data_IF_786208990437
#
_entry.id   IF_786208990437
#
_cell.length_a   1.000
_cell.length_b   1.000
_cell.length_c   1.000
_cell.angle_alpha   90.00
_cell.angle_beta   90.00
_cell.angle_gamma   90.00
#
_symmetry.space_group_name_H-M   'P 1'
#
loop_
_entity.id
_entity.type
_entity.pdbx_description
1 polymer ?
#
# COMPACT_ATOMS: atom_id res chain seq x y z
N UNK A 1 -14.41 -26.64 -2.80
CA UNK A 1 -15.67 -25.96 -2.56
C UNK A 1 -16.13 -26.14 -1.57
N UNK A 2 -17.23 -25.41 -0.73
CA UNK A 2 -18.10 -25.97 0.04
C UNK A 2 -19.34 -25.61 -0.55
N UNK A 3 -20.03 -26.49 -0.85
CA UNK A 3 -21.17 -27.01 -1.61
C UNK A 3 -22.40 -25.63 -0.67
N UNK A 4 -23.33 -24.75 -1.39
CA UNK A 4 -24.28 -23.78 -1.18
C UNK A 4 -25.08 -24.24 0.04
N UNK A 5 -25.33 -25.88 0.20
CA UNK A 5 -26.36 -26.39 1.13
C UNK A 5 -25.91 -27.05 2.23
N UNK A 6 -24.43 -26.99 2.52
CA UNK A 6 -23.72 -27.29 3.70
C UNK A 6 -23.53 -25.11 4.67
N UNK A 7 -23.54 -24.41 3.41
CA UNK A 7 -23.05 -22.80 4.04
C UNK A 7 -24.66 -22.77 4.78
N UNK A 8 -25.65 -22.86 4.12
CA UNK A 8 -26.80 -22.68 4.32
C UNK A 8 -27.12 -23.56 5.48
N UNK A 9 -26.87 -24.95 5.88
CA UNK A 9 -27.54 -25.28 6.44
C UNK A 9 -26.18 -25.56 8.30
N UNK A 10 -25.13 -25.15 7.75
CA UNK A 10 -24.19 -24.43 9.28
C UNK A 10 -24.61 -23.55 9.29
N UNK A 11 -25.27 -22.05 8.51
CA UNK A 11 -26.24 -21.24 9.39
C UNK A 11 -27.05 -21.36 9.94
N UNK A 12 -27.91 -22.00 9.35
CA UNK A 12 -29.21 -22.30 10.36
C UNK A 12 -28.84 -23.19 11.69
N UNK A 13 -28.15 -24.06 12.29
CA UNK A 13 -27.58 -24.26 13.34
C UNK A 13 -26.51 -23.20 13.85
N UNK A 14 -26.20 -21.96 13.72
CA UNK A 14 -24.91 -21.19 13.82
C UNK A 14 -23.23 -21.95 14.34
N UNK A 15 -23.23 -22.38 13.22
CA UNK A 15 -21.77 -22.79 13.40
C UNK A 15 -20.99 -22.80 12.84
N UNK A 16 -19.52 -22.53 12.79
CA UNK A 16 -18.76 -21.65 12.18
C UNK A 16 -18.34 -22.30 11.02
N UNK A 17 -17.78 -21.83 10.15
CA UNK A 17 -17.93 -22.55 8.17
C UNK A 17 -16.67 -22.88 8.09
N UNK A 18 -16.06 -22.90 9.40
CA UNK A 18 -14.47 -23.37 9.17
C UNK A 18 -14.37 -24.92 9.97
N UNK A 19 -14.09 -24.26 11.47
CA UNK A 19 -13.86 -25.65 12.86
C UNK A 19 -15.14 -26.24 13.12
N UNK A 20 -16.34 -25.54 12.41
CA UNK A 20 -17.71 -26.62 12.54
C UNK A 20 -18.17 -26.00 14.16
N UNK A 21 -17.12 -25.26 15.29
CA UNK A 21 -17.95 -25.09 16.39
C UNK A 21 -19.06 -23.76 16.31
N UNK A 22 -19.67 -23.32 17.59
CA UNK A 22 -20.84 -22.59 18.04
C UNK A 22 -19.97 -21.17 17.67
N UNK A 23 -20.67 -20.56 16.37
CA UNK A 23 -20.47 -19.17 16.11
C UNK A 23 -20.98 -18.27 16.24
N UNK A 24 -20.41 -16.91 17.05
CA UNK A 24 -20.87 -15.62 17.45
C UNK A 24 -20.70 -15.08 16.85
N UNK A 25 -20.89 -13.59 16.11
CA UNK A 25 -20.47 -12.58 15.58
C UNK A 25 -19.56 -12.36 15.73
N UNK A 26 -19.37 -11.75 17.27
CA UNK A 26 -18.25 -10.98 18.13
C UNK A 26 -17.36 -11.83 18.98
N UNK A 27 -17.98 -13.09 19.72
CA UNK A 27 -17.27 -14.11 20.40
C UNK A 27 -16.29 -15.18 19.76
N UNK A 28 -17.08 -15.66 18.75
CA UNK A 28 -16.28 -17.00 18.37
C UNK A 28 -14.70 -16.53 17.50
N UNK A 29 -13.76 -16.88 18.28
CA UNK A 29 -12.30 -16.97 17.94
C UNK A 29 -12.27 -18.37 17.39
N UNK A 30 -11.93 -18.48 15.94
CA UNK A 30 -11.72 -19.79 15.18
C UNK A 30 -10.44 -19.89 15.33
N UNK A 31 -9.81 -21.38 15.55
CA UNK A 31 -8.74 -22.01 15.93
C UNK A 31 -8.16 -22.00 14.43
N UNK A 32 -8.79 -22.28 13.39
CA UNK A 32 -8.38 -21.99 11.81
C UNK A 32 -8.47 -21.17 11.23
N UNK A 33 -7.09 -19.95 11.92
CA UNK A 33 -6.99 -19.02 11.55
C UNK A 33 -6.31 -18.95 9.86
N UNK A 34 -6.77 -18.82 8.40
CA UNK A 34 -5.78 -18.56 7.43
C UNK A 34 -7.14 -17.75 7.20
N UNK A 35 -6.60 -16.77 5.63
CA UNK A 35 -7.75 -15.69 4.97
C UNK A 35 -8.86 -15.51 4.65
N UNK A 36 -9.41 -14.54 4.98
CA UNK A 36 -10.85 -14.12 5.20
C UNK A 36 -11.13 -14.27 3.67
N UNK A 37 -12.49 -14.32 3.11
CA UNK A 37 -13.26 -14.28 2.06
C UNK A 37 -14.53 -14.28 3.17
N UNK A 38 -15.26 -12.84 3.29
CA UNK A 38 -16.27 -12.67 4.10
C UNK A 38 -17.13 -12.36 2.70
N UNK A 39 -18.10 -13.63 2.20
CA UNK A 39 -19.40 -13.64 1.24
C UNK A 39 -20.55 -12.21 2.74
N UNK A 40 -20.90 -11.36 2.43
CA UNK A 40 -21.85 -10.47 2.44
C UNK A 40 -23.07 -10.57 2.31
N UNK A 41 -23.95 -10.95 3.10
CA UNK A 41 -25.20 -10.59 2.69
C UNK A 41 -25.52 -9.05 1.53
N UNK A 42 -26.66 -8.91 1.06
CA UNK A 42 -27.61 -7.85 0.22
C UNK A 42 -27.73 -6.92 1.96
N UNK A 43 -26.90 -6.12 1.52
CA UNK A 43 -27.33 -4.94 2.78
C UNK A 43 -26.65 -4.90 4.25
N UNK A 44 -25.75 -5.51 3.90
CA UNK A 44 -24.63 -5.76 5.41
C UNK A 44 -23.21 -4.77 5.38
N UNK A 45 -23.42 -4.19 6.02
CA UNK A 45 -21.90 -3.53 6.44
C UNK A 45 -20.71 -3.84 7.43
N UNK A 46 -19.65 -3.65 7.10
CA UNK A 46 -18.57 -4.26 8.04
C UNK A 46 -17.80 -2.95 8.31
N UNK A 47 -17.69 -3.03 9.74
CA UNK A 47 -16.28 -2.18 10.51
C UNK A 47 -14.88 -3.09 10.01
N UNK A 48 -13.76 -1.83 10.17
CA UNK A 48 -12.12 -2.35 10.28
C UNK A 48 -12.13 -3.32 10.93
N UNK A 49 -12.67 -3.89 11.79
CA UNK A 49 -12.22 -5.19 12.95
C UNK A 49 -13.26 -6.28 12.01
N UNK A 50 -13.96 -6.18 11.24
CA UNK A 50 -14.23 -7.41 10.34
C UNK A 50 -15.75 -7.89 11.41
N UNK A 51 -16.64 -6.78 12.17
CA UNK A 51 -18.09 -6.89 12.60
C UNK A 51 -18.81 -6.05 11.99
N UNK A 52 -20.20 -6.54 12.13
CA UNK A 52 -21.45 -5.94 11.07
C UNK A 52 -21.60 -5.06 12.39
N UNK A 53 -21.67 -4.02 11.60
CA UNK A 53 -22.20 -2.80 12.37
C UNK A 53 -23.34 -2.01 11.62
N UNK A 54 -24.26 -2.09 12.20
CA UNK A 54 -25.39 -1.10 11.91
C UNK A 54 -26.37 -1.77 10.66
N UNK A 55 -27.79 -2.36 10.72
CA UNK A 55 -28.53 -1.74 10.52
C UNK A 55 -29.28 -0.30 10.89
N UNK A 56 -29.45 0.61 10.11
CA UNK A 56 -30.05 1.89 10.35
C UNK A 56 -28.78 3.06 10.73
N UNK A 57 -28.49 4.38 9.81
CA UNK A 57 -27.86 5.33 10.09
C UNK A 57 -28.58 5.96 10.83
N UNK A 58 -27.64 6.56 11.40
CA UNK A 58 -27.43 8.18 12.13
C UNK A 58 -26.32 9.01 12.24
N UNK A 59 -26.67 10.13 11.31
CA UNK A 59 -24.92 11.09 10.76
C UNK A 59 -24.61 11.73 12.30
N UNK A 60 -23.62 11.04 12.29
CA UNK A 60 -22.68 12.38 13.21
C UNK A 60 -21.30 12.61 12.65
N UNK A 61 -21.64 14.49 12.78
CA UNK A 61 -20.25 15.03 11.98
C UNK A 61 -18.63 14.70 12.95
N UNK A 62 -18.20 13.34 12.21
CA UNK A 62 -16.96 13.17 12.71
C UNK A 62 -15.63 14.17 11.67
N UNK A 63 -14.84 14.90 12.70
CA UNK A 63 -14.00 15.68 12.59
C UNK A 63 -12.62 14.39 12.02
N UNK A 64 -12.36 14.74 10.37
CA UNK A 64 -11.69 14.07 9.61
C UNK A 64 -10.22 13.70 10.26
N UNK A 65 -10.09 13.17 10.97
CA UNK A 65 -8.74 12.42 11.22
C UNK A 65 -8.60 11.38 10.19
N UNK A 66 -7.95 11.97 8.90
CA UNK A 66 -7.27 11.74 7.76
C UNK A 66 -6.73 10.39 8.25
N UNK A 67 -7.29 9.08 7.82
CA UNK A 67 -6.68 7.41 7.99
C UNK A 67 -5.76 7.74 7.14
N UNK A 68 -4.51 7.45 7.03
CA UNK A 68 -3.32 6.92 6.49
C UNK A 68 -2.96 5.18 6.21
N UNK A 69 -3.79 4.89 5.37
CA UNK A 69 -3.49 3.31 5.23
C UNK A 69 -2.30 2.93 4.27
N UNK A 70 -1.45 2.20 4.48
CA UNK A 70 -0.40 1.25 3.49
C UNK A 70 0.03 -0.16 3.83
N UNK A 71 -0.64 -0.12 2.97
CA UNK A 71 -0.65 -1.81 2.82
C UNK A 71 0.36 -2.62 2.27
N UNK A 72 1.76 -2.28 3.27
CA UNK A 72 3.39 -3.03 2.71
C UNK A 72 3.40 -4.54 2.50
N UNK A 73 2.66 -4.70 1.42
CA UNK A 73 2.60 -5.63 0.74
C UNK A 73 3.90 -6.42 0.30
N UNK A 74 5.02 -6.21 1.43
CA UNK A 74 6.41 -7.57 1.20
C UNK A 74 7.48 -6.24 0.78
N UNK A 75 8.02 -5.28 1.99
CA UNK A 75 9.23 -4.94 1.75
C UNK A 75 10.40 -5.54 0.96
N UNK A 76 10.48 -7.17 0.86
CA UNK A 76 11.43 -7.50 0.38
C UNK A 76 10.68 -8.60 -1.00
N UNK A 77 10.56 -7.69 -2.22
CA UNK A 77 11.07 -8.41 -3.43
C UNK A 77 10.68 -9.11 -3.94
N UNK A 78 9.53 -9.99 -3.57
CA UNK A 78 9.25 -11.04 -4.21
C UNK A 78 7.85 -11.92 -3.49
N UNK A 79 7.19 -11.84 -3.63
CA UNK A 79 5.96 -13.16 -3.40
C UNK A 79 6.51 -14.51 -4.33
N UNK A 80 7.41 -14.89 -3.78
CA UNK A 80 7.85 -15.56 -4.67
C UNK A 80 7.62 -15.67 -6.24
N UNK A 81 7.33 -16.13 -7.59
CA UNK A 81 7.72 -16.01 -8.52
C UNK A 81 7.23 -14.68 -9.09
N UNK A 82 6.13 -14.21 -8.39
CA UNK A 82 5.22 -12.87 -8.87
C UNK A 82 5.86 -11.43 -8.53
N UNK A 83 6.10 -10.52 -9.48
CA UNK A 83 7.13 -9.35 -9.03
C UNK A 83 5.98 -7.85 -9.05
N UNK A 84 6.54 -7.33 -7.87
CA UNK A 84 6.09 -5.75 -7.45
C UNK A 84 6.39 -4.81 -8.72
N UNK A 85 5.48 -3.90 -8.86
CA UNK A 85 5.62 -2.49 -9.94
C UNK A 85 6.50 -1.72 -9.41
N UNK A 86 7.74 -2.38 -9.37
CA UNK A 86 9.09 -1.12 -9.14
C UNK A 86 9.56 -0.44 -10.45
N UNK A 87 9.86 0.80 -10.37
CA UNK A 87 10.83 1.53 -11.46
C UNK A 87 11.71 2.62 -10.91
N UNK A 88 12.78 2.33 -11.53
CA UNK A 88 13.54 3.65 -11.23
C UNK A 88 12.92 4.67 -11.85
N UNK A 89 13.25 5.58 -10.80
CA UNK A 89 13.91 7.16 -11.04
C UNK A 89 14.34 8.20 -10.50
N UNK A 90 14.33 9.19 -10.52
CA UNK A 90 15.32 10.30 -9.72
C UNK A 90 14.78 11.38 -9.44
N UNK A 91 15.31 11.77 -8.04
CA UNK A 91 14.88 12.50 -7.32
C UNK A 91 16.45 13.76 -7.60
N UNK A 92 16.34 14.92 -7.87
CA UNK A 92 17.25 15.50 -8.34
C UNK A 92 17.79 15.09 -9.20
N UNK A 93 19.29 14.85 -9.15
CA UNK A 93 20.33 13.97 -9.53
C UNK A 93 20.84 12.74 -9.05
N UNK A 94 19.35 12.00 -8.18
CA UNK A 94 19.98 11.13 -7.75
C UNK A 94 19.32 9.83 -7.90
N UNK A 95 19.42 8.54 -8.49
CA UNK A 95 18.78 7.32 -8.65
C UNK A 95 18.03 6.54 -7.29
N UNK A 96 16.58 6.79 -7.69
CA UNK A 96 15.78 5.79 -6.38
C UNK A 96 14.72 5.28 -7.33
N UNK A 97 14.71 4.50 -6.21
CA UNK A 97 13.57 2.97 -6.34
C UNK A 97 12.15 3.22 -6.03
N UNK A 98 11.31 3.67 -7.12
CA UNK A 98 10.01 3.89 -6.61
C UNK A 98 8.89 2.70 -6.85
N UNK A 99 8.27 2.16 -5.99
CA UNK A 99 7.21 0.96 -5.60
C UNK A 99 6.16 1.92 -6.26
N UNK A 100 5.09 1.19 -7.29
CA UNK A 100 3.63 1.90 -7.48
C UNK A 100 3.12 0.79 -6.68
N UNK A 101 2.06 1.60 -6.00
CA UNK A 101 1.19 0.24 -5.10
C UNK A 101 0.27 1.26 -4.86
N UNK A 102 -1.20 0.32 -5.13
CA UNK A 102 -2.34 0.61 -5.53
C UNK A 102 -3.21 0.34 -3.48
N UNK A 103 -1.97 -0.21 -3.07
CA UNK A 103 -2.84 -0.75 -1.66
C UNK A 103 -2.28 0.53 -0.77
N UNK A 104 -1.54 1.43 -1.01
CA UNK A 104 -1.12 2.69 -0.35
C UNK A 104 -2.34 3.63 -0.32
N UNK A 105 -2.35 4.22 0.11
CA UNK A 105 -3.40 5.43 0.18
C UNK A 105 -2.91 6.65 -0.08
N UNK A 106 -1.86 7.00 -0.01
CA UNK A 106 -0.38 8.02 0.58
C UNK A 106 0.13 7.95 -0.45
N UNK A 107 1.32 8.55 -1.11
CA UNK A 107 2.86 8.36 -0.91
C UNK A 107 3.31 8.94 -0.04
N UNK A 108 4.73 7.79 -0.07
CA UNK A 108 5.37 7.85 1.30
C UNK A 108 6.92 8.26 0.51
N UNK A 109 7.66 8.70 1.08
CA UNK A 109 8.84 8.64 1.15
C UNK A 109 10.31 8.40 2.36
N UNK A 110 11.27 7.57 2.07
CA UNK A 110 12.14 7.02 2.82
C UNK A 110 12.52 8.40 3.52
N UNK A 111 12.67 8.29 5.37
CA UNK A 111 13.35 9.03 5.27
C UNK A 111 14.77 9.57 5.48
N UNK A 112 15.42 8.27 4.74
CA UNK A 112 16.97 8.41 4.71
C UNK A 112 17.36 8.74 3.67
N UNK A 113 16.52 9.30 2.59
CA UNK A 113 16.52 9.54 1.29
C UNK A 113 16.36 11.66 1.77
N UNK A 114 15.34 11.73 2.31
CA UNK A 114 15.06 13.31 3.10
C UNK A 114 15.85 14.12 3.34
N UNK A 115 16.90 12.97 4.48
CA UNK A 115 18.18 13.40 5.18
C UNK A 115 19.10 13.86 3.91
N UNK A 116 19.26 12.63 3.43
CA UNK A 116 20.39 12.37 2.47
C UNK A 116 20.32 13.76 1.48
N UNK A 117 19.39 14.01 1.06
CA UNK A 117 19.07 15.08 0.34
C UNK A 117 18.76 16.49 0.66
N UNK A 118 18.87 16.43 2.39
CA UNK A 118 17.96 17.66 2.90
C UNK A 118 16.89 18.45 2.14
N UNK A 119 15.79 17.19 2.22
CA UNK A 119 14.39 18.10 1.89
C UNK A 119 13.69 18.76 2.79
N UNK A 120 12.68 19.66 2.85
CA UNK A 120 12.34 20.11 3.77
C UNK A 120 11.06 19.58 4.16
N UNK A 121 10.99 18.95 4.81
CA UNK A 121 9.92 18.15 5.97
C UNK A 121 9.14 19.18 6.74
N UNK A 122 7.84 19.31 6.36
CA UNK A 122 6.80 20.06 7.20
C UNK A 122 6.70 19.47 8.17
N UNK A 123 6.24 20.20 9.58
CA UNK A 123 5.37 19.61 10.52
C UNK A 123 4.32 19.67 10.50
N UNK A 124 3.79 18.25 10.64
CA UNK A 124 2.01 18.23 10.44
C UNK A 124 1.87 17.51 12.04
N UNK A 125 0.51 17.10 12.10
CA UNK A 125 -0.12 17.05 13.46
C UNK A 125 -0.02 15.61 13.15
N UNK A 126 0.37 14.58 14.14
CA UNK A 126 1.06 13.06 14.43
C UNK A 126 0.24 12.27 13.38
N UNK A 127 0.77 11.84 12.44
CA UNK A 127 -0.68 10.81 11.50
C UNK A 127 -0.34 9.35 11.76
N UNK A 128 -1.07 9.04 12.59
CA UNK A 128 -0.69 7.26 12.84
C UNK A 128 -1.32 6.45 11.28
N UNK A 129 -0.19 6.11 10.66
CA UNK A 129 -0.48 5.13 9.39
C UNK A 129 -0.55 3.84 9.89
N UNK A 130 -1.48 2.96 9.54
CA UNK A 130 -1.87 1.38 9.28
C UNK A 130 -1.05 0.78 8.54
N UNK A 131 -0.43 -0.03 8.65
CA UNK A 131 0.67 -0.33 8.23
C UNK A 131 -0.03 -1.80 7.27
N UNK A 132 0.17 -2.66 6.15
CA UNK A 132 -0.46 -3.87 5.61
C UNK A 132 -0.70 -5.08 7.05
N UNK A 133 0.71 -5.30 7.85
CA UNK A 133 1.06 -6.04 8.75
C UNK A 133 -0.01 -5.97 10.02
N UNK A 134 -0.78 -4.93 10.17
CA UNK A 134 -1.62 -4.42 11.14
C UNK A 134 -1.27 -3.13 12.24
N UNK A 135 0.55 -3.31 11.91
CA UNK A 135 1.29 -2.57 12.88
C UNK A 135 1.15 -1.43 12.55
N UNK A 136 1.21 0.25 13.21
CA UNK A 136 1.20 1.50 13.33
C UNK A 136 2.34 1.81 13.54
N UNK A 137 2.67 3.11 12.05
CA UNK A 137 3.63 3.76 12.50
C UNK A 137 3.36 5.25 12.57
N UNK A 138 4.25 6.59 13.32
CA UNK A 138 4.24 7.86 12.73
C UNK A 138 4.86 8.42 12.03
N UNK A 139 4.23 8.97 11.08
CA UNK A 139 4.91 10.01 10.04
C UNK A 139 5.86 10.69 10.31
N UNK A 140 6.80 11.14 10.05
CA UNK A 140 8.15 12.05 10.81
C UNK A 140 7.30 13.57 10.04
N UNK A 141 6.52 13.66 9.18
CA UNK A 141 6.10 14.57 8.93
C UNK A 141 5.71 15.16 7.50
N UNK A 142 5.87 16.23 6.86
CA UNK A 142 5.64 15.61 5.57
C UNK A 142 6.08 16.31 4.22
N UNK A 143 6.57 16.04 3.09
CA UNK A 143 7.59 16.57 2.40
C UNK A 143 6.66 16.52 1.26
N UNK A 144 6.41 18.13 0.93
CA UNK A 144 5.88 18.59 -0.12
C UNK A 144 6.16 18.92 -1.32
N UNK A 145 5.92 18.91 -2.44
CA UNK A 145 6.36 19.22 -3.95
C UNK A 145 7.48 18.29 -4.00
N UNK A 146 7.60 17.14 -3.98
CA UNK A 146 8.31 16.53 -4.16
C UNK A 146 8.90 16.04 -5.90
N UNK A 147 9.39 16.17 -6.91
CA UNK A 147 9.68 16.52 -7.69
C UNK A 147 10.24 15.10 -8.15
N UNK A 148 9.63 14.26 -8.95
CA UNK A 148 10.03 12.73 -9.20
C UNK A 148 10.19 12.86 -10.57
N UNK A 149 11.46 12.76 -11.57
CA UNK A 149 11.32 12.36 -12.98
C UNK A 149 11.12 10.53 -12.71
N UNK A 150 10.22 9.83 -13.68
CA UNK A 150 10.47 8.67 -13.42
C UNK A 150 10.72 8.55 -15.25
N UNK A 151 11.49 8.84 -15.98
CA UNK A 151 12.12 9.19 -17.45
C UNK A 151 11.39 9.72 -18.31
N UNK A 152 10.00 9.08 -18.63
CA UNK A 152 9.18 9.17 -19.51
C UNK A 152 8.02 10.65 -18.61
N UNK A 153 8.07 10.99 -18.31
CA UNK A 153 7.39 12.30 -17.53
C UNK A 153 7.85 12.52 -16.07
N UNK A 154 7.87 13.78 -15.33
CA UNK A 154 7.93 14.19 -13.92
C UNK A 154 6.63 14.19 -13.63
N UNK A 155 6.58 13.51 -12.30
CA UNK A 155 5.39 13.62 -11.47
C UNK A 155 5.50 14.78 -10.18
N UNK A 156 4.92 15.34 -9.77
CA UNK A 156 5.36 16.12 -8.67
C UNK A 156 3.94 15.88 -7.65
N UNK A 157 4.31 15.37 -6.45
CA UNK A 157 3.95 14.87 -5.39
C UNK A 157 4.22 15.30 -4.27
N UNK A 158 3.21 15.16 -3.30
CA UNK A 158 3.60 15.64 -1.91
C UNK A 158 3.63 14.08 -1.20
N UNK A 159 4.40 13.61 -0.32
CA UNK A 159 4.73 12.62 0.80
C UNK A 159 4.57 12.65 1.87
N UNK A 160 4.41 11.16 2.45
CA UNK A 160 4.37 11.43 4.31
C UNK A 160 5.44 11.14 4.46
N UNK A 161 6.70 11.21 5.30
CA UNK A 161 7.98 10.67 5.51
C UNK A 161 7.39 9.34 6.25
N UNK A 162 8.31 8.43 6.02
CA UNK A 162 8.24 7.49 6.75
C UNK A 162 9.56 5.96 6.70
N UNK A 163 9.83 5.47 7.55
CA UNK A 163 10.90 4.17 7.04
C UNK A 163 10.60 3.94 6.66
N UNK A 164 11.03 2.97 5.15
CA UNK A 164 10.45 2.29 4.05
C UNK A 164 11.55 0.70 3.92
N UNK A 165 12.57 0.71 4.86
CA UNK A 165 13.18 -1.01 4.62
C UNK A 165 13.91 -1.02 3.26
N UNK A 166 14.67 -0.08 2.75
CA UNK A 166 14.99 0.37 1.32
C UNK A 166 14.17 0.19 0.07
N UNK A 167 13.43 0.59 0.28
CA UNK A 167 12.56 1.68 -0.99
C UNK A 167 12.72 2.88 -0.57
N UNK A 168 12.78 4.19 -1.67
CA UNK A 168 13.41 5.20 -1.56
C UNK A 168 11.70 5.85 -1.54
N UNK A 169 10.84 5.38 -2.71
CA UNK A 169 9.39 6.24 -2.74
C UNK A 169 8.43 5.27 -3.43
N UNK A 170 6.93 5.28 -2.69
CA UNK A 170 5.68 4.50 -3.03
C UNK A 170 5.15 5.71 -3.55
N UNK A 171 4.34 5.51 -4.30
CA UNK A 171 3.39 6.42 -5.14
C UNK A 171 2.49 5.36 -5.14
N UNK A 172 1.58 5.98 -3.81
CA UNK A 172 -0.03 5.46 -3.87
C UNK A 172 -1.13 5.94 -4.62
N UNK A 173 -2.29 5.27 -4.19
CA UNK A 173 -3.29 5.99 -4.62
C UNK A 173 -3.46 7.66 -4.87
N UNK A 174 -3.28 8.20 -3.88
CA UNK A 174 -3.45 10.21 -4.00
C UNK A 174 -2.28 9.99 -5.26
N UNK A 175 -1.42 9.47 -6.39
CA UNK A 175 -0.59 9.67 -7.30
C UNK A 175 -1.49 9.06 -8.06
N UNK A 176 -1.93 7.72 -8.66
CA UNK A 176 -2.43 7.39 -9.36
C UNK A 176 -3.86 7.43 -9.80
N UNK A 177 -4.73 8.33 -8.77
CA UNK A 177 -5.71 9.16 -8.98
C UNK A 177 -5.59 9.82 -10.04
N UNK A 178 -4.67 10.49 -10.08
CA UNK A 178 -4.57 11.48 -11.15
C UNK A 178 -3.93 11.62 -12.45
N UNK A 179 -3.68 9.96 -12.59
CA UNK A 179 -3.59 9.19 -14.11
C UNK A 179 -4.83 9.01 -15.06
N UNK A 180 -6.35 8.98 -14.06
CA UNK A 180 -6.91 8.45 -15.03
C UNK A 180 -6.81 6.60 -15.02
N UNK A 181 -7.53 6.76 -16.30
CA UNK A 181 -6.88 5.59 -17.01
C UNK A 181 -5.91 4.96 -17.25
N UNK A 182 -5.60 3.82 -16.50
CA UNK A 182 -4.57 2.88 -16.66
C UNK A 182 -4.30 1.72 -17.24
N UNK A 183 -3.66 1.12 -18.32
CA UNK A 183 -3.86 0.05 -18.39
C UNK A 183 -2.15 -0.73 -18.40
N UNK A 184 -2.19 -1.68 -17.34
CA UNK A 184 -1.00 -2.80 -16.85
C UNK A 184 -1.35 -4.19 -17.33
N UNK A 185 0.15 -3.87 -18.04
CA UNK A 185 0.46 -5.47 -17.92
C UNK A 185 1.60 -6.09 -16.71
N UNK A 186 1.07 -7.19 -16.01
CA UNK A 186 2.07 -7.86 -15.04
C UNK A 186 2.86 -8.65 -15.23
N UNK A 187 2.70 -9.07 -16.51
CA UNK A 187 3.85 -10.37 -17.09
C UNK A 187 4.89 -9.31 -17.67
N UNK A 188 4.71 -8.02 -18.16
CA UNK A 188 6.14 -7.27 -18.73
C UNK A 188 6.62 -6.43 -17.76
N UNK A 189 5.60 -6.22 -17.07
CA UNK A 189 5.63 -5.11 -15.70
C UNK A 189 6.02 -3.46 -16.34
N UNK A 190 4.60 -3.71 -17.74
CA UNK A 190 4.24 -1.90 -17.94
C UNK A 190 3.28 -1.59 -17.74
N UNK A 191 3.17 -0.08 -17.16
CA UNK A 191 2.30 0.46 -16.88
C UNK A 191 2.26 1.89 -17.84
N UNK A 192 0.98 1.79 -18.91
CA UNK A 192 0.46 2.82 -19.67
C UNK A 192 -0.50 3.63 -19.81
N UNK A 193 -1.01 4.58 -19.49
CA UNK A 193 -1.43 5.96 -19.39
C UNK A 193 -1.30 7.11 -19.80
N UNK A 194 -2.43 8.25 -20.35
CA UNK A 194 -2.58 9.38 -20.69
C UNK A 194 -2.10 10.42 -20.39
N UNK A 195 -1.44 11.16 -20.29
CA UNK A 195 -0.91 12.74 -19.89
C UNK A 195 -0.05 13.55 -20.52
N UNK A 196 -1.15 14.82 -20.32
CA UNK A 196 -0.99 16.39 -20.89
C UNK A 196 -1.26 15.62 -23.11
N UNK A 197 -1.55 14.96 -23.41
CA UNK A 197 -2.48 14.71 -24.29
C UNK A 197 -1.10 13.46 -24.99
N UNK A 198 -0.41 13.09 -24.10
CA UNK A 198 0.58 12.02 -24.83
C UNK A 198 0.29 11.17 -24.22
N UNK A 199 0.91 9.57 -24.47
CA UNK A 199 0.50 8.19 -24.76
C UNK A 199 1.83 7.86 -23.31
N UNK A 200 2.16 7.98 -22.58
CA UNK A 200 3.63 7.75 -21.32
C UNK A 200 3.32 6.19 -20.94
N UNK A 201 4.41 5.45 -21.09
CA UNK A 201 4.42 3.99 -20.59
C UNK A 201 5.90 4.37 -19.28
N UNK A 202 5.46 3.56 -18.40
CA UNK A 202 6.61 3.18 -17.59
C UNK A 202 7.08 1.81 -17.35
N UNK A 203 7.73 1.94 -17.32
CA UNK A 203 8.70 0.03 -17.61
C UNK A 203 9.02 0.04 -16.05
N UNK A 204 8.51 -1.30 -15.53
CA UNK A 204 8.90 -1.86 -14.51
C UNK A 204 10.79 -2.63 -14.55
N UNK A 205 11.25 -2.81 -13.29
CA UNK A 205 12.80 -3.19 -13.22
C UNK A 205 12.90 -4.77 -13.49
N UNK A 206 12.96 -5.51 -14.50
CA UNK A 206 13.02 -6.75 -14.09
C UNK A 206 14.23 -7.16 -13.89
N UNK A 207 14.59 -8.54 -13.16
CA UNK A 207 15.33 -9.43 -12.53
C UNK A 207 16.51 -9.58 -13.24
N UNK A 208 16.91 -8.92 -14.11
CA UNK A 208 18.34 -8.74 -14.87
C UNK A 208 18.95 -7.52 -15.42
N UNK A 209 20.45 -7.20 -14.64
CA UNK A 209 21.17 -6.60 -15.28
C UNK A 209 21.31 -4.78 -14.78
N UNK A 210 22.14 -4.45 -13.83
CA UNK A 210 23.07 -3.25 -13.37
C UNK A 210 22.93 -3.51 -12.03
N UNK A 211 24.50 -3.31 -11.01
CA UNK A 211 24.61 -3.04 -10.07
C UNK A 211 24.23 -1.27 -10.01
N UNK A 212 22.57 -0.97 -9.97
CA UNK A 212 22.21 -0.16 -9.48
C UNK A 212 21.84 0.61 -8.06
N UNK A 213 23.07 0.96 -7.51
CA UNK A 213 23.55 1.22 -6.11
C UNK A 213 22.35 2.27 -6.09
N UNK A 214 20.84 2.04 -5.74
CA UNK A 214 20.27 2.87 -5.34
C UNK A 214 20.45 3.44 -4.12
N UNK A 215 19.53 4.67 -3.44
CA UNK A 215 20.53 5.24 -2.30
C UNK A 215 20.23 4.81 -1.29
N UNK A 216 18.95 4.50 -0.82
CA UNK A 216 18.68 3.42 0.58
C UNK A 216 19.56 1.94 0.56
N UNK A 217 19.74 1.57 -0.65
CA UNK A 217 20.50 0.04 -0.56
C UNK A 217 21.94 0.85 -0.40
N UNK A 218 22.79 1.95 -0.67
CA UNK A 218 23.56 2.15 -0.74
C UNK A 218 23.88 2.85 0.51
N UNK A 219 23.01 3.05 0.95
CA UNK A 219 23.22 3.94 2.98
C UNK A 219 23.33 2.65 3.65
N UNK A 220 22.36 2.06 3.81
CA UNK A 220 22.58 0.29 4.38
C UNK A 220 23.67 -0.62 4.38
N UNK A 221 24.39 0.00 3.36
CA UNK A 221 25.56 -0.79 2.95
C UNK A 221 26.47 -0.14 4.08
N UNK A 222 26.72 0.65 4.20
CA UNK A 222 27.68 1.52 4.92
C UNK A 222 27.55 1.52 6.42
N UNK A 223 26.17 1.39 7.21
CA UNK A 223 25.93 0.88 8.50
C UNK A 223 26.75 -0.15 9.27
N UNK A 224 26.69 -1.36 8.03
CA UNK A 224 27.82 -2.36 8.32
C UNK A 224 28.98 -2.08 8.99
N UNK A 225 30.00 -1.33 8.35
CA UNK A 225 31.25 -1.46 8.32
C UNK A 225 31.65 0.09 9.14
N UNK A 226 31.14 -0.23 10.24
CA UNK A 226 31.70 0.46 11.72
C UNK A 226 31.50 -0.48 13.00
#
# INVERSE_FOLDING_TARGET
SIQNDEIAERRAKGLCFKCGGKYHPTLHKCPEKSLRVLILGEGEIINDDGEIVALEVREEEEEEDLEAECKIMGVLGSMGEYRTMKIGGKLESIDVVVLVDSGASHNFISSHITDALGLQISPMKAKRIKLGDGHQVVSQGLCAGVKLNLGAMEAVVDALVLDLGGLDVILGVSWLCTLGKVMMDWQTLSMQFWHEGKSVVLQGQGTNRGEQCFLNAFLEDRQHEV
#
